data_IF_503600632108
#
_entry.id   IF_503600632108
#
_cell.length_a   1.000
_cell.length_b   1.000
_cell.length_c   1.000
_cell.angle_alpha   90.00
_cell.angle_beta   90.00
_cell.angle_gamma   90.00
#
_symmetry.space_group_name_H-M   'P 1'
#
loop_
_entity.id
_entity.type
_entity.pdbx_description
1 polymer ?
#
# COMPACT_ATOMS: atom_id res chain seq x y z
N UNK A 1 -7.83 27.57 0.03
CA UNK A 1 -8.37 26.59 -1.15
C UNK A 1 -8.08 24.86 -0.25
N UNK A 2 -9.27 24.43 0.22
CA UNK A 2 -9.25 22.46 0.46
C UNK A 2 -10.04 22.55 -0.92
N UNK A 3 -9.18 21.69 -0.79
CA UNK A 3 -10.13 20.46 -2.16
C UNK A 3 -11.19 19.45 -0.94
N UNK A 4 -12.35 19.04 -0.38
CA UNK A 4 -13.14 17.77 0.21
C UNK A 4 -12.83 16.91 -0.65
N UNK A 5 -11.89 16.07 -0.20
CA UNK A 5 -12.08 14.40 -1.25
C UNK A 5 -13.21 14.19 -0.55
N UNK A 6 -14.20 13.59 -1.62
CA UNK A 6 -15.48 13.48 -1.65
C UNK A 6 -14.88 11.79 -1.44
N UNK A 7 -15.05 11.09 0.23
CA UNK A 7 -15.31 9.49 0.43
C UNK A 7 -16.22 9.12 -0.42
N UNK A 8 -17.27 9.20 -0.60
CA UNK A 8 -18.24 8.62 -1.19
C UNK A 8 -17.85 8.04 -2.92
N UNK A 9 -16.73 9.04 -3.63
CA UNK A 9 -15.83 8.35 -5.10
C UNK A 9 -15.58 7.13 -4.45
N UNK A 10 -15.14 6.67 -3.73
CA UNK A 10 -14.16 5.07 -3.21
C UNK A 10 -15.30 4.04 -3.09
N UNK A 11 -16.05 4.55 -2.17
CA UNK A 11 -16.89 3.59 -1.96
C UNK A 11 -18.11 2.93 -2.70
N UNK A 12 -18.17 3.66 -4.02
CA UNK A 12 -19.00 3.18 -4.90
C UNK A 12 -18.48 2.12 -6.03
N UNK A 13 -16.98 2.60 -6.03
CA UNK A 13 -16.64 1.94 -6.93
C UNK A 13 -15.80 0.69 -6.42
N UNK A 14 -16.06 -0.05 -5.20
CA UNK A 14 -15.44 -0.82 -4.55
C UNK A 14 -16.55 -1.67 -4.47
N UNK A 15 -18.36 -1.41 -4.57
CA UNK A 15 -19.34 -2.18 -4.57
C UNK A 15 -19.45 -2.68 -6.25
N UNK A 16 -18.95 -2.32 -7.23
CA UNK A 16 -18.90 -2.78 -8.46
C UNK A 16 -17.77 -3.34 -8.26
N UNK A 17 -16.52 -3.66 -8.41
CA UNK A 17 -15.64 -4.58 -8.38
C UNK A 17 -15.90 -5.72 -7.04
N UNK A 18 -16.22 -5.87 -6.58
CA UNK A 18 -16.95 -6.97 -5.44
C UNK A 18 -18.13 -7.51 -6.50
N UNK A 19 -18.79 -6.72 -7.11
CA UNK A 19 -19.91 -7.16 -8.31
C UNK A 19 -19.33 -8.09 -9.28
N UNK A 20 -18.16 -7.07 -9.87
CA UNK A 20 -17.45 -8.07 -10.86
C UNK A 20 -16.96 -9.55 -10.30
N UNK A 21 -16.28 -9.64 -8.92
CA UNK A 21 -15.64 -10.71 -8.90
C UNK A 21 -16.62 -11.83 -8.29
N UNK A 22 -18.29 -11.09 -8.05
CA UNK A 22 -19.19 -12.19 -7.74
C UNK A 22 -19.72 -12.51 -9.15
N UNK A 23 -19.93 -11.91 -10.33
CA UNK A 23 -20.54 -12.37 -11.33
C UNK A 23 -19.26 -13.46 -12.25
N UNK A 24 -18.33 -13.38 -11.47
CA UNK A 24 -17.39 -14.32 -12.07
C UNK A 24 -17.39 -15.78 -11.11
N UNK A 25 -18.33 -15.86 -9.85
CA UNK A 25 -18.95 -17.10 -9.54
C UNK A 25 -19.96 -17.65 -9.93
N UNK A 26 -20.82 -16.77 -10.69
CA UNK A 26 -22.00 -17.11 -11.91
C UNK A 26 -21.72 -18.18 -13.43
N UNK A 27 -20.30 -17.99 -13.11
CA UNK A 27 -19.83 -18.88 -14.06
C UNK A 27 -19.61 -20.66 -14.02
N UNK A 28 -20.11 -20.87 -12.52
CA UNK A 28 -19.63 -22.54 -12.06
C UNK A 28 -21.04 -23.02 -12.05
N UNK A 29 -22.48 -22.44 -12.75
CA UNK A 29 -23.33 -23.55 -12.33
C UNK A 29 -23.47 -24.08 -13.72
N UNK A 30 -23.09 -23.73 -14.67
CA UNK A 30 -23.09 -24.87 -16.24
C UNK A 30 -22.44 -25.64 -16.09
N UNK A 31 -21.93 -26.19 -15.71
CA UNK A 31 -20.69 -27.83 -15.07
C UNK A 31 -21.02 -28.89 -15.52
N UNK A 32 -21.86 -29.48 -16.13
CA UNK A 32 -23.24 -30.89 -15.85
C UNK A 32 -23.05 -31.99 -16.85
N UNK A 33 -22.07 -31.58 -17.92
CA UNK A 33 -21.09 -32.46 -18.79
C UNK A 33 -20.02 -32.99 -18.63
N UNK A 34 -19.94 -34.54 -18.04
CA UNK A 34 -18.96 -35.13 -17.79
C UNK A 34 -17.69 -35.44 -18.65
N UNK A 35 -17.53 -34.89 -19.72
CA UNK A 35 -16.75 -34.81 -20.66
C UNK A 35 -15.43 -33.61 -20.79
N UNK A 36 -16.71 -32.30 -20.45
CA UNK A 36 -16.00 -30.91 -20.62
C UNK A 36 -14.99 -30.88 -19.25
N UNK A 37 -15.97 -31.21 -18.40
CA UNK A 37 -14.96 -31.19 -17.03
C UNK A 37 -12.99 -30.76 -16.83
N UNK A 38 -12.63 -31.80 -17.46
CA UNK A 38 -11.41 -31.77 -16.74
C UNK A 38 -10.39 -31.10 -18.02
N UNK A 39 -10.96 -30.51 -19.27
CA UNK A 39 -9.92 -29.56 -19.77
C UNK A 39 -10.20 -28.26 -19.62
N UNK A 40 -10.82 -27.69 -19.55
CA UNK A 40 -11.23 -26.34 -18.71
C UNK A 40 -11.00 -25.87 -17.52
N UNK A 41 -10.99 -26.76 -16.53
CA UNK A 41 -10.54 -26.66 -14.91
C UNK A 41 -8.68 -26.61 -15.24
N UNK A 42 -8.21 -27.16 -15.98
CA UNK A 42 -6.78 -27.07 -16.19
C UNK A 42 -6.22 -25.41 -16.81
N UNK A 43 -7.08 -25.40 -17.75
CA UNK A 43 -6.79 -23.92 -18.76
C UNK A 43 -7.25 -22.84 -17.83
N UNK A 44 -8.07 -22.78 -16.80
CA UNK A 44 -8.39 -21.66 -16.00
C UNK A 44 -7.77 -21.57 -14.89
N UNK A 45 -6.62 -22.89 -14.07
CA UNK A 45 -5.59 -22.68 -13.33
C UNK A 45 -4.40 -22.33 -14.34
N UNK A 46 -4.21 -22.55 -14.86
CA UNK A 46 -3.31 -21.86 -15.96
C UNK A 46 -3.28 -20.72 -16.41
N UNK A 47 -4.53 -19.62 -16.40
CA UNK A 47 -4.98 -18.67 -16.27
C UNK A 47 -4.59 -18.01 -15.36
N UNK A 48 -5.19 -18.22 -13.76
CA UNK A 48 -5.34 -17.88 -12.84
C UNK A 48 -3.70 -17.88 -12.00
N UNK A 49 -2.70 -18.78 -12.23
CA UNK A 49 -1.24 -18.54 -12.02
C UNK A 49 -0.86 -17.87 -12.10
N UNK A 50 -1.01 -17.59 -13.26
CA UNK A 50 0.22 -15.90 -13.59
C UNK A 50 -0.04 -14.47 -12.71
N UNK A 51 -1.04 -14.75 -12.91
CA UNK A 51 -1.54 -13.06 -11.94
C UNK A 51 -1.23 -13.24 -10.55
N UNK A 52 -1.52 -14.65 -10.14
CA UNK A 52 -1.64 -14.61 -8.66
C UNK A 52 0.08 -14.77 -7.79
N UNK A 53 0.90 -15.45 -8.76
CA UNK A 53 2.27 -15.07 -8.83
C UNK A 53 2.90 -13.84 -9.02
N UNK A 54 2.35 -13.31 -9.92
CA UNK A 54 2.93 -11.80 -10.24
C UNK A 54 2.51 -10.74 -8.90
N UNK A 55 1.48 -10.90 -8.40
CA UNK A 55 0.77 -10.41 -7.38
C UNK A 55 1.35 -10.62 -5.84
N UNK A 56 1.53 -11.84 -5.96
CA UNK A 56 2.48 -12.13 -4.45
C UNK A 56 3.82 -11.75 -4.83
N UNK A 57 4.47 -11.61 -5.60
CA UNK A 57 5.74 -11.36 -6.03
C UNK A 57 5.74 -9.85 -5.40
N UNK A 58 5.06 -8.97 -6.59
CA UNK A 58 4.86 -7.68 -5.98
C UNK A 58 4.66 -7.59 -4.76
N UNK A 59 3.74 -7.81 -4.03
CA UNK A 59 3.44 -8.13 -2.35
C UNK A 59 4.61 -7.97 -1.43
N UNK A 60 5.39 -9.15 -1.95
CA UNK A 60 6.42 -8.90 -0.93
C UNK A 60 7.77 -8.28 -1.06
N UNK A 61 7.66 -8.00 -2.44
CA UNK A 61 9.03 -7.45 -3.15
C UNK A 61 8.71 -5.56 -2.43
N UNK A 62 7.72 -5.30 -2.40
CA UNK A 62 6.81 -4.29 -1.57
C UNK A 62 7.11 -4.26 0.06
N UNK A 63 7.65 -5.63 0.93
CA UNK A 63 7.44 -5.80 2.03
C UNK A 63 9.06 -5.50 2.30
N UNK A 64 10.17 -6.04 1.46
CA UNK A 64 11.37 -5.75 1.28
C UNK A 64 11.82 -3.80 1.60
N UNK A 65 10.93 -3.52 0.56
CA UNK A 65 10.92 -1.73 0.21
C UNK A 65 10.54 -0.88 1.95
N UNK A 66 9.75 -1.51 2.67
CA UNK A 66 9.48 -1.57 4.10
C UNK A 66 10.52 -1.54 4.67
N UNK A 67 11.04 -2.25 4.66
CA UNK A 67 12.28 -2.47 5.94
C UNK A 67 13.61 -2.06 5.57
N UNK A 68 13.91 -1.32 4.15
CA UNK A 68 14.69 -0.68 3.38
C UNK A 68 14.44 0.94 4.01
N UNK A 69 12.98 1.23 3.66
CA UNK A 69 13.15 2.84 4.29
C UNK A 69 13.54 2.45 5.59
N UNK A 70 13.12 1.47 6.58
CA UNK A 70 13.96 1.49 8.14
C UNK A 70 15.21 1.47 8.17
N UNK A 71 16.26 1.18 7.61
CA UNK A 71 17.15 0.91 7.77
C UNK A 71 17.52 2.93 6.94
N UNK A 72 17.55 2.96 6.05
CA UNK A 72 17.76 4.18 5.32
C UNK A 72 17.02 5.18 6.43
N UNK A 73 16.08 5.30 7.59
CA UNK A 73 15.48 5.95 8.66
C UNK A 73 14.33 6.78 7.59
N UNK A 74 13.68 6.57 6.67
CA UNK A 74 12.82 7.15 5.76
C UNK A 74 11.38 6.70 6.26
N UNK A 75 10.76 7.48 6.12
CA UNK A 75 9.57 7.44 7.16
C UNK A 75 8.46 7.68 6.16
N UNK A 76 7.23 7.39 5.82
CA UNK A 76 6.15 7.91 5.03
C UNK A 76 5.73 9.44 4.98
N UNK A 77 6.38 9.85 6.29
CA UNK A 77 6.23 11.46 6.56
C UNK A 77 7.56 12.31 6.46
N UNK A 78 8.86 11.83 5.85
CA UNK A 78 10.09 11.67 5.60
C UNK A 78 9.69 12.90 3.86
N UNK A 79 9.67 14.01 3.69
CA UNK A 79 9.35 15.15 2.29
C UNK A 79 10.20 14.74 1.73
N UNK A 80 9.84 14.19 0.10
CA UNK A 80 10.20 14.37 -0.73
C UNK A 80 10.97 12.41 -1.10
N UNK A 81 11.91 12.17 -0.20
CA UNK A 81 12.67 11.17 -0.05
C UNK A 81 11.39 9.89 -0.38
N UNK A 82 10.52 10.02 0.75
CA UNK A 82 9.09 8.98 0.94
C UNK A 82 8.88 8.32 -0.01
N UNK A 83 8.45 9.55 -1.43
CA UNK A 83 7.33 9.60 -3.03
C UNK A 83 8.81 8.67 -3.73
N UNK A 84 10.00 9.01 -3.48
CA UNK A 84 11.23 8.72 -4.37
C UNK A 84 11.45 6.82 -3.94
N UNK A 85 11.68 6.75 -3.01
CA UNK A 85 11.55 5.33 -1.90
C UNK A 85 10.63 4.14 -2.89
N UNK A 86 9.38 4.82 -2.52
CA UNK A 86 8.06 4.46 -3.11
C UNK A 86 8.08 4.14 -4.56
N UNK A 87 8.17 5.02 -5.20
CA UNK A 87 8.33 4.61 -6.85
C UNK A 87 9.25 3.90 -7.29
N UNK A 88 10.40 4.05 -6.46
CA UNK A 88 11.61 2.97 -6.98
C UNK A 88 10.97 1.13 -6.52
N UNK A 89 10.06 1.64 -5.43
CA UNK A 89 10.03 0.28 -4.75
C UNK A 89 8.89 -0.45 -5.28
N UNK A 90 7.52 0.53 -6.14
CA UNK A 90 6.67 -0.08 -7.47
C UNK A 90 7.50 -0.37 -8.68
N UNK A 91 8.54 0.59 -9.07
CA UNK A 91 9.23 0.15 -10.52
C UNK A 91 9.99 -1.05 -10.18
N UNK A 92 10.11 -1.54 -9.48
CA UNK A 92 11.28 -2.74 -8.74
C UNK A 92 10.49 -4.10 -9.22
N UNK A 93 9.51 -3.90 -7.91
CA UNK A 93 8.65 -4.89 -7.88
C UNK A 93 7.51 -5.52 -8.98
N UNK A 94 7.48 -4.38 -9.81
CA UNK A 94 6.41 -4.69 -11.11
C UNK A 94 7.69 -5.31 -11.69
N UNK A 95 8.73 -5.06 -12.49
CA UNK A 95 9.68 -5.47 -13.11
C UNK A 95 9.70 -6.90 -12.72
N UNK A 96 10.31 -7.21 -11.13
CA UNK A 96 10.10 -8.76 -10.59
C UNK A 96 8.98 -9.80 -10.74
N UNK A 97 7.88 -9.12 -10.61
CA UNK A 97 6.70 -9.06 -10.91
C UNK A 97 6.22 -9.36 -12.30
N UNK A 98 6.70 -9.08 -13.78
CA UNK A 98 6.99 -9.20 -14.66
C UNK A 98 7.88 -10.52 -15.03
N UNK A 99 8.87 -10.29 -14.95
CA UNK A 99 9.83 -11.71 -14.58
C UNK A 99 9.31 -12.86 -14.27
N UNK A 100 8.61 -13.01 -13.36
CA UNK A 100 7.75 -14.11 -12.66
C UNK A 100 6.92 -14.26 -13.87
N UNK A 101 5.78 -14.01 -13.73
CA UNK A 101 5.29 -13.68 -15.14
C UNK A 101 5.69 -14.86 -16.43
N UNK A 102 6.32 -13.82 -16.86
CA UNK A 102 6.77 -14.29 -18.33
C UNK A 102 7.66 -15.71 -17.85
N UNK A 103 8.43 -15.86 -17.31
CA UNK A 103 8.58 -17.10 -16.59
C UNK A 103 7.56 -18.08 -16.65
N UNK A 104 6.65 -17.75 -15.63
CA UNK A 104 5.74 -18.90 -15.88
C UNK A 104 4.92 -19.11 -17.06
N UNK A 105 4.99 -17.69 -17.92
CA UNK A 105 4.05 -18.42 -18.71
C UNK A 105 4.91 -19.26 -20.10
N UNK A 106 6.27 -18.73 -20.56
CA UNK A 106 7.01 -19.96 -20.82
C UNK A 106 6.86 -21.27 -20.52
N UNK A 107 6.97 -21.08 -19.57
CA UNK A 107 6.97 -22.88 -19.00
C UNK A 107 5.56 -23.35 -18.87
N UNK A 108 4.27 -22.80 -19.09
CA UNK A 108 2.86 -23.34 -19.16
C UNK A 108 2.93 -23.53 -20.98
N UNK A 109 4.00 -22.49 -21.97
CA UNK A 109 4.17 -23.11 -23.22
C UNK A 109 4.99 -23.86 -23.69
N UNK A 110 5.74 -24.29 -22.99
CA UNK A 110 7.50 -25.01 -23.66
C UNK A 110 6.97 -26.55 -22.93
N UNK A 111 6.06 -26.52 -21.91
CA UNK A 111 5.83 -27.67 -21.27
C UNK A 111 7.61 -27.89 -19.97
N UNK A 112 7.63 -28.81 -19.57
CA UNK A 112 8.18 -29.03 -17.80
C UNK A 112 9.98 -30.02 -19.03
N UNK A 113 10.37 -28.70 -19.65
CA UNK A 113 12.05 -28.98 -20.11
C UNK A 113 12.98 -28.10 -18.69
N UNK A 114 14.25 -27.81 -19.29
CA UNK A 114 15.58 -27.31 -18.12
C UNK A 114 15.18 -26.06 -18.44
N UNK A 115 14.91 -25.39 -17.20
CA UNK A 115 15.13 -23.99 -16.88
C UNK A 115 15.90 -23.25 -17.70
N UNK A 116 16.29 -22.69 -18.99
CA UNK A 116 16.53 -21.95 -19.74
C UNK A 116 16.01 -20.53 -18.90
N UNK A 117 17.63 -20.12 -18.42
CA UNK A 117 18.02 -18.55 -18.19
C UNK A 117 17.23 -17.62 -18.44
N UNK A 118 15.96 -17.39 -18.28
CA UNK A 118 15.35 -16.19 -19.11
C UNK A 118 15.41 -15.05 -18.52
N UNK A 119 15.61 -13.88 -19.12
CA UNK A 119 15.40 -12.74 -18.79
C UNK A 119 15.01 -11.63 -19.37
N UNK A 120 13.70 -10.88 -18.98
CA UNK A 120 12.72 -10.27 -19.68
C UNK A 120 13.67 -9.06 -20.51
N UNK A 121 13.29 -8.88 -21.62
CA UNK A 121 13.69 -7.83 -22.61
C UNK A 121 13.34 -5.91 -22.12
N UNK A 122 14.53 -5.48 -22.75
CA UNK A 122 14.30 -4.21 -22.01
C UNK A 122 13.31 -3.44 -22.06
N UNK A 123 12.96 -3.74 -23.64
CA UNK A 123 11.18 -2.79 -23.67
C UNK A 123 10.29 -3.86 -22.84
N UNK A 124 10.04 -5.01 -22.52
CA UNK A 124 9.01 -5.64 -21.46
C UNK A 124 9.23 -5.31 -20.43
N UNK A 125 10.59 -5.19 -19.91
CA UNK A 125 10.92 -4.41 -18.83
C UNK A 125 10.25 -3.32 -18.51
N UNK A 126 10.95 -2.15 -19.47
CA UNK A 126 10.39 -0.94 -19.46
C UNK A 126 8.63 -1.08 -20.00
N UNK A 127 7.84 -1.67 -20.20
CA UNK A 127 6.54 -2.42 -20.20
C UNK A 127 5.81 -2.42 -18.34
N UNK A 128 6.72 -3.12 -18.07
CA UNK A 128 6.21 -3.67 -16.75
C UNK A 128 6.17 -2.60 -15.60
N UNK A 129 6.88 -2.01 -15.85
CA UNK A 129 7.60 -0.46 -14.55
C UNK A 129 6.43 0.59 -15.03
N UNK A 130 6.30 0.89 -16.60
CA UNK A 130 5.21 1.54 -16.55
C UNK A 130 3.85 1.50 -16.57
N UNK A 131 3.55 0.34 -16.39
CA UNK A 131 2.09 -0.13 -16.59
C UNK A 131 1.86 -0.83 -14.65
N UNK A 132 2.74 -0.61 -13.92
CA UNK A 132 3.03 -0.85 -12.55
C UNK A 132 2.47 0.55 -12.09
N UNK A 133 3.17 1.21 -12.09
CA UNK A 133 3.52 2.56 -11.91
C UNK A 133 2.09 2.93 -11.99
N UNK A 134 1.22 3.19 -13.09
CA UNK A 134 0.05 3.81 -13.89
C UNK A 134 -0.87 3.29 -13.20
N UNK A 135 -1.16 1.39 -12.94
CA UNK A 135 -1.87 0.56 -11.84
C UNK A 135 -1.83 1.24 -10.50
N UNK A 136 -0.92 1.31 -9.88
CA UNK A 136 -0.66 1.87 -8.63
C UNK A 136 -1.04 3.35 -8.23
N UNK A 137 -1.02 3.88 -9.33
CA UNK A 137 -1.74 5.27 -9.09
C UNK A 137 -3.22 5.22 -9.23
N UNK A 138 -3.74 4.78 -10.50
CA UNK A 138 -5.10 4.50 -10.34
C UNK A 138 -5.89 3.74 -9.54
N UNK A 139 -5.40 2.93 -8.85
CA UNK A 139 -5.62 2.14 -7.76
C UNK A 139 -5.49 2.77 -6.57
N UNK A 140 -5.26 4.30 -6.21
CA UNK A 140 -5.29 5.00 -5.48
C UNK A 140 -3.83 5.28 -4.53
N UNK A 141 -3.29 4.26 -5.00
CA UNK A 141 -1.88 4.23 -4.35
C UNK A 141 -1.11 6.46 -4.19
N UNK A 142 -0.58 5.82 -2.94
CA UNK A 142 0.60 6.98 -2.53
C UNK A 142 2.21 6.18 -2.61
N UNK A 143 2.70 7.06 -3.03
CA UNK A 143 4.20 6.22 -3.06
C UNK A 143 4.43 6.41 -1.81
N UNK A 144 4.61 7.27 -0.94
CA UNK A 144 4.72 7.87 0.00
C UNK A 144 4.65 6.86 0.97
N UNK A 145 3.38 6.55 0.99
CA UNK A 145 2.34 4.79 1.57
C UNK A 145 3.06 3.79 2.05
N UNK A 146 4.08 3.67 0.92
CA UNK A 146 5.20 2.24 1.00
C UNK A 146 5.77 2.45 2.25
N UNK A 147 6.69 3.58 2.85
CA UNK A 147 7.25 3.55 3.82
C UNK A 147 7.10 3.54 5.48
N UNK A 148 7.51 2.93 5.85
CA UNK A 148 6.69 2.50 7.43
C UNK A 148 6.46 3.68 8.14
N UNK A 149 5.75 3.77 8.74
CA UNK A 149 5.11 4.90 9.38
C UNK A 149 5.77 5.53 10.50
N UNK A 150 5.62 6.42 10.81
CA UNK A 150 6.54 7.50 12.15
C UNK A 150 5.45 7.44 13.10
N UNK A 151 6.10 7.26 14.35
CA UNK A 151 4.37 7.19 15.28
C UNK A 151 3.93 7.97 15.87
N UNK A 152 5.18 9.39 15.53
CA UNK A 152 4.56 10.78 15.99
C UNK A 152 3.67 11.34 14.81
N UNK A 153 3.68 10.71 13.99
CA UNK A 153 3.20 11.51 12.55
C UNK A 153 2.06 10.98 11.82
N UNK A 154 1.21 11.73 11.18
CA UNK A 154 0.05 11.02 10.24
C UNK A 154 1.09 9.70 9.68
N UNK A 155 -0.07 8.56 10.23
CA UNK A 155 0.81 6.86 9.56
C UNK A 155 -0.42 6.93 8.34
N UNK A 156 0.71 5.86 7.55
CA UNK A 156 0.61 6.14 5.78
C UNK A 156 -1.11 5.21 5.56
N UNK A 157 -1.82 5.16 6.89
CA UNK A 157 -2.90 4.29 6.77
C UNK A 157 -4.06 5.38 7.63
N UNK A 158 -3.95 6.59 7.68
CA UNK A 158 -4.10 7.38 8.10
C UNK A 158 -5.67 7.84 7.21
N UNK A 159 -6.56 7.61 7.12
CA UNK A 159 -7.51 7.44 5.74
C UNK A 159 -8.55 8.42 6.42
N UNK A 160 -8.96 8.22 7.75
CA UNK A 160 -10.01 8.99 8.49
C UNK A 160 -9.13 9.80 9.65
N UNK A 161 -9.64 11.10 10.14
CA UNK A 161 -9.02 11.69 11.80
C UNK A 161 -10.54 13.12 11.71
N UNK A 162 -10.47 13.18 13.00
CA UNK A 162 -11.06 14.11 14.07
C UNK A 162 -10.61 15.52 14.17
N UNK A 163 -10.87 16.68 14.18
CA UNK A 163 -9.81 17.92 15.00
C UNK A 163 -9.95 17.50 16.28
N UNK A 164 -8.79 18.00 17.20
CA UNK A 164 -8.78 17.69 18.50
C UNK A 164 -8.79 19.05 18.99
N UNK A 165 -9.65 19.67 20.09
CA UNK A 165 -9.60 20.71 20.82
C UNK A 165 -8.52 21.24 21.84
N UNK A 166 -7.29 21.47 21.04
CA UNK A 166 -5.78 21.49 21.87
C UNK A 166 -6.09 20.28 22.56
N UNK A 167 -4.67 20.22 23.60
CA UNK A 167 -4.36 19.06 24.60
C UNK A 167 -5.79 17.94 25.02
N UNK A 168 -6.83 18.85 25.06
CA UNK A 168 -7.83 17.95 25.78
C UNK A 168 -8.09 16.40 25.37
N UNK A 169 -8.65 16.07 26.09
CA UNK A 169 -8.90 14.27 25.94
C UNK A 169 -10.19 14.33 24.59
N UNK A 170 -10.29 13.39 24.20
CA UNK A 170 -11.03 13.06 23.07
C UNK A 170 -12.67 12.93 23.78
N UNK A 171 -13.35 13.77 23.40
CA UNK A 171 -15.03 13.69 23.94
C UNK A 171 -15.55 12.37 23.21
N UNK A 172 -16.34 11.98 24.59
CA UNK A 172 -17.23 10.24 24.51
C UNK A 172 -17.91 10.48 22.70
N UNK A 173 -18.04 11.06 22.38
CA UNK A 173 -19.13 11.18 20.85
C UNK A 173 -17.62 10.93 19.93
N UNK A 174 -16.66 11.74 19.77
CA UNK A 174 -15.42 11.73 19.10
C UNK A 174 -14.73 10.07 19.26
N UNK A 175 -14.77 9.13 20.48
CA UNK A 175 -13.72 8.36 20.80
C UNK A 175 -15.14 7.24 19.97
N UNK A 176 -16.11 7.44 20.16
CA UNK A 176 -16.93 6.52 19.38
C UNK A 176 -17.27 6.43 17.85
N UNK A 177 -16.87 7.94 17.33
CA UNK A 177 -16.48 8.14 15.98
C UNK A 177 -15.10 7.29 15.36
N UNK A 178 -13.91 7.31 16.82
CA UNK A 178 -12.75 7.21 16.22
C UNK A 178 -12.48 5.74 16.34
N UNK A 179 -13.74 4.40 17.15
CA UNK A 179 -13.89 3.67 17.38
C UNK A 179 -14.37 2.76 15.99
N UNK A 180 -15.52 3.59 15.16
CA UNK A 180 -15.76 2.99 14.56
C UNK A 180 -15.03 3.27 13.18
N UNK A 181 -14.55 4.18 13.13
CA UNK A 181 -12.99 4.45 12.06
C UNK A 181 -12.06 3.68 11.75
N UNK A 182 -11.79 2.70 13.23
CA UNK A 182 -11.00 1.98 13.31
C UNK A 182 -11.36 0.57 13.03
N UNK A 183 -12.57 0.33 13.19
CA UNK A 183 -13.10 -1.19 12.66
C UNK A 183 -13.46 -1.23 10.78
N UNK A 184 -13.54 -0.19 10.48
CA UNK A 184 -13.34 0.18 9.24
C UNK A 184 -11.89 -0.22 8.51
N UNK A 185 -11.39 1.03 8.56
CA UNK A 185 -9.83 1.27 8.29
C UNK A 185 -9.01 0.58 9.08
N UNK A 186 -8.90 0.77 10.45
CA UNK A 186 -7.68 -0.02 11.03
C UNK A 186 -6.58 1.38 11.64
N UNK A 187 -5.55 0.90 12.31
CA UNK A 187 -4.81 1.48 13.11
C UNK A 187 -4.50 2.25 11.82
N UNK A 188 -4.43 3.71 11.73
CA UNK A 188 -3.57 4.64 11.29
C UNK A 188 -2.11 4.51 10.99
N UNK A 189 -1.27 3.86 11.80
CA UNK A 189 0.07 3.09 11.36
C UNK A 189 0.03 1.76 10.59
N UNK A 190 -0.20 0.99 11.74
CA UNK A 190 0.17 -0.13 10.92
C UNK A 190 -1.15 -1.13 10.28
N UNK A 191 -2.39 -0.64 10.37
CA UNK A 191 -3.30 -1.60 10.01
C UNK A 191 -4.26 -2.40 10.28
N UNK A 192 -3.86 -2.61 11.97
CA UNK A 192 -4.56 -3.37 12.55
C UNK A 192 -6.09 -3.26 12.68
N UNK A 193 -6.86 -3.82 12.95
CA UNK A 193 -8.59 -3.42 12.74
C UNK A 193 -9.00 -4.37 14.31
N UNK A 194 -8.09 -5.40 15.19
CA UNK A 194 -8.95 -5.95 16.16
C UNK A 194 -7.60 -5.00 17.74
N UNK A 195 -8.74 -5.31 18.36
CA UNK A 195 -8.61 -4.61 19.90
C UNK A 195 -8.52 -3.62 19.90
N UNK A 196 -8.34 -2.73 21.57
CA UNK A 196 -8.86 -1.97 21.85
C UNK A 196 -8.30 -0.70 21.01
N UNK A 197 -9.26 0.58 20.32
CA UNK A 197 -8.86 1.63 19.76
C UNK A 197 -8.69 2.83 20.51
N UNK A 198 -7.51 3.50 20.76
CA UNK A 198 -7.29 4.55 21.29
C UNK A 198 -7.62 6.77 20.20
N UNK A 199 -8.03 7.47 20.46
CA UNK A 199 -8.17 8.62 19.56
C UNK A 199 -6.53 9.07 19.55
N UNK A 200 -5.71 8.91 19.20
CA UNK A 200 -4.35 9.79 19.72
C UNK A 200 -3.78 10.72 18.91
N UNK A 201 -3.35 11.42 19.68
CA UNK A 201 -3.06 12.89 19.34
C UNK A 201 -2.29 13.33 18.34
N UNK A 202 -2.06 13.38 16.92
CA UNK A 202 -0.99 13.95 15.69
C UNK A 202 -1.03 15.20 15.46
N UNK A 203 -0.30 15.66 15.85
CA UNK A 203 1.02 15.19 16.69
C UNK A 203 0.80 15.25 18.02
N UNK A 204 1.78 14.47 19.19
CA UNK A 204 1.59 14.24 20.37
C UNK A 204 1.72 15.48 20.77
N UNK A 205 0.87 15.55 22.57
CA UNK A 205 1.10 16.98 23.30
C UNK A 205 2.54 17.13 23.15
N UNK A 206 3.42 16.26 23.76
CA UNK A 206 4.60 16.34 24.48
C UNK A 206 5.46 17.11 23.04
N UNK A 207 5.30 16.61 21.69
CA UNK A 207 5.97 17.67 20.58
C UNK A 207 5.46 19.00 20.20
N UNK A 208 4.43 19.05 20.60
CA UNK A 208 3.56 20.30 20.29
C UNK A 208 3.96 21.75 21.61
N UNK A 209 4.41 21.25 23.05
CA UNK A 209 4.89 21.97 23.65
C UNK A 209 6.07 22.03 23.51
N UNK A 210 6.86 21.33 22.69
CA UNK A 210 8.08 21.01 22.49
C UNK A 210 8.34 22.30 21.26
N UNK A 211 7.48 22.47 20.37
CA UNK A 211 7.56 23.26 19.14
C UNK A 211 7.06 24.66 19.91
N UNK A 212 6.11 24.53 20.58
CA UNK A 212 5.67 26.12 21.20
C UNK A 212 7.04 26.55 22.16
N UNK A 213 7.76 25.74 22.97
CA UNK A 213 8.73 26.20 23.95
C UNK A 213 10.18 27.17 22.47
N UNK A 214 10.42 26.12 21.69
CA UNK A 214 11.42 26.50 20.84
C UNK A 214 11.44 27.76 20.02
N UNK A 215 9.89 28.00 20.31
CA UNK A 215 8.99 29.05 18.51
C UNK A 215 9.39 30.34 19.92
N UNK A 216 8.68 29.91 21.00
CA UNK A 216 8.99 31.07 22.50
C UNK A 216 10.47 31.52 22.23
N UNK A 217 11.25 31.18 22.38
CA UNK A 217 12.43 31.33 22.17
C UNK A 217 13.37 31.70 21.59
N UNK A 218 12.62 32.08 19.90
CA UNK A 218 13.30 32.58 19.01
C UNK A 218 13.17 34.25 18.86
N UNK A 219 14.41 34.69 19.03
CA UNK A 219 14.55 36.33 18.64
C UNK A 219 13.96 36.86 17.83
N UNK A 220 13.36 36.21 16.89
CA UNK A 220 12.33 36.86 16.09
C UNK A 220 10.73 36.99 16.64
N UNK A 221 10.66 35.96 16.85
CA UNK A 221 8.96 35.65 18.17
C UNK A 221 8.70 36.87 18.81
N UNK A 222 10.23 36.96 19.92
CA UNK A 222 9.78 38.47 20.14
C UNK A 222 9.61 39.63 19.70
N UNK A 223 10.46 39.77 18.52
CA UNK A 223 10.61 40.83 18.30
C UNK A 223 9.19 41.17 17.17
N UNK A 224 8.49 40.31 16.65
CA UNK A 224 7.35 40.78 15.49
C UNK A 224 5.79 40.69 16.31
N UNK A 225 6.36 40.03 17.72
CA UNK A 225 5.04 40.11 18.68
C UNK A 225 3.68 39.49 18.13
N UNK A 226 4.06 38.29 17.65
CA UNK A 226 3.08 37.31 16.56
C UNK A 226 2.06 36.47 17.51
N UNK A 227 1.15 36.77 18.10
CA UNK A 227 0.22 35.84 18.80
C UNK A 227 -0.34 34.67 17.97
N UNK A 228 0.54 33.78 18.92
CA UNK A 228 0.76 32.70 18.34
C UNK A 228 -1.02 31.68 17.59
N UNK A 229 -1.23 31.26 17.05
CA UNK A 229 -2.19 30.40 16.10
C UNK A 229 -1.73 29.03 16.79
N UNK A 230 -2.57 27.72 17.16
CA UNK A 230 -2.57 26.94 18.17
C UNK A 230 -2.18 25.83 16.65
N UNK A 231 -1.14 25.08 17.11
CA UNK A 231 -0.71 24.08 16.19
C UNK A 231 -1.45 22.93 16.17
N UNK A 232 -2.13 22.99 14.84
CA UNK A 232 -3.44 21.67 14.80
C UNK A 232 -3.15 20.58 15.25
N UNK A 233 -3.90 19.86 15.80
CA UNK A 233 -4.24 18.86 16.50
C UNK A 233 -5.08 17.69 15.76
N UNK A 234 -5.07 16.42 15.30
CA UNK A 234 -6.08 15.58 15.14
C UNK A 234 -6.10 14.56 15.63
N UNK A 235 -7.54 13.48 15.57
CA UNK A 235 -7.37 12.52 16.81
C UNK A 235 -7.43 11.67 15.31
N UNK A 236 -6.63 10.24 15.69
CA UNK A 236 -6.62 9.14 14.58
C UNK A 236 -7.15 7.70 15.36
N UNK A 237 -7.14 7.16 14.76
CA UNK A 237 -7.41 5.98 15.32
C UNK A 237 -6.35 4.81 15.39
N UNK A 238 -5.94 4.65 16.71
CA UNK A 238 -4.22 4.01 16.99
C UNK A 238 -5.02 2.61 17.89
N UNK A 239 -3.98 1.60 17.25
CA UNK A 239 -4.25 0.68 18.38
C UNK A 239 -3.43 0.43 19.36
N UNK A 240 -3.11 -0.23 20.64
CA UNK A 240 -2.52 0.16 21.64
C UNK A 240 -0.95 -0.22 21.65
N UNK A 241 -0.92 -1.61 20.91
CA UNK A 241 0.70 -1.72 20.33
C UNK A 241 1.53 -0.43 19.82
N UNK A 242 0.60 0.23 18.48
CA UNK A 242 1.08 1.48 17.79
C UNK A 242 1.35 2.85 19.10
N UNK A 243 0.44 3.08 19.90
CA UNK A 243 0.25 3.87 21.27
C UNK A 243 1.57 3.76 21.88
N UNK A 244 1.59 2.46 23.02
CA UNK A 244 3.42 1.62 23.79
C UNK A 244 4.22 1.73 22.81
N UNK A 245 4.42 1.91 21.46
CA UNK A 245 5.37 2.08 20.70
C UNK A 245 6.02 3.73 20.73
N UNK A 246 4.98 4.48 20.69
CA UNK A 246 4.82 6.01 20.35
C UNK A 246 5.54 6.25 21.60
N UNK A 247 4.71 5.68 22.76
CA UNK A 247 5.12 6.38 24.01
C UNK A 247 6.88 5.96 24.52
N UNK A 248 7.03 4.74 24.21
CA UNK A 248 8.35 3.95 24.29
C UNK A 248 9.33 4.92 23.28
N UNK A 249 8.75 5.56 22.02
CA UNK A 249 9.71 6.61 21.60
C UNK A 249 10.00 8.11 21.51
N UNK A 250 8.59 8.24 22.56
CA UNK A 250 8.66 10.05 23.50
C UNK A 250 9.96 9.71 24.56
N UNK A 251 9.83 8.77 25.23
CA UNK A 251 10.48 8.03 26.61
C UNK A 251 12.19 8.17 25.89
N UNK A 252 12.17 7.17 25.24
CA UNK A 252 13.79 6.27 25.07
C UNK A 252 14.33 7.01 23.15
N UNK A 253 13.34 7.14 22.60
CA UNK A 253 14.05 7.95 21.57
C UNK A 253 14.19 6.87 20.46
N UNK A 254 13.73 5.28 20.66
CA UNK A 254 14.31 4.37 20.46
C UNK A 254 13.21 3.70 19.54
N UNK A 255 12.91 3.08 18.39
CA UNK A 255 12.59 2.44 17.12
C UNK A 255 10.56 3.36 16.69
N UNK A 256 11.42 4.75 16.07
CA UNK A 256 9.85 4.88 15.77
C UNK A 256 9.05 4.64 14.56
N UNK A 257 9.51 3.61 13.95
CA UNK A 257 8.99 2.61 12.92
C UNK A 257 7.68 1.49 12.67
N UNK A 258 7.00 1.99 12.16
CA UNK A 258 5.42 1.07 12.69
C UNK A 258 5.26 0.44 10.71
N UNK A 259 6.16 -1.02 11.05
CA UNK A 259 5.46 -1.25 9.25
C UNK A 259 3.81 -1.95 9.60
N UNK A 260 3.07 -1.16 7.74
CA UNK A 260 2.02 -1.54 7.81
C UNK A 260 1.74 -3.23 7.40
N UNK A 261 2.13 -4.02 8.12
CA UNK A 261 1.47 -5.33 7.07
C UNK A 261 -0.03 -5.65 7.75
N UNK A 262 -0.67 -5.58 6.50
CA UNK A 262 -2.25 -5.87 7.02
C UNK A 262 -2.17 -7.48 6.98
N UNK A 263 -2.22 -7.81 8.35
CA UNK A 263 -2.96 -8.90 7.92
C UNK A 263 -4.41 -8.75 7.76
N UNK A 264 -4.67 -10.10 6.35
CA UNK A 264 -5.92 -9.91 5.00
C UNK A 264 -5.79 -9.33 4.07
N UNK A 265 -6.95 -8.50 3.23
CA UNK A 265 -6.99 -8.77 1.57
C UNK A 265 -5.63 -7.21 1.76
N UNK A 266 -4.62 -6.98 0.58
CA UNK A 266 -4.06 -5.78 0.47
C UNK A 266 -4.67 -4.95 -0.33
N UNK A 267 -4.62 -3.86 0.07
CA UNK A 267 -4.91 -2.61 -0.30
C UNK A 267 -4.96 -2.98 -2.28
N UNK A 268 -5.75 -2.52 -3.20
CA UNK A 268 -6.21 -2.51 -4.50
C UNK A 268 -4.85 -1.73 -5.00
N UNK A 269 -4.12 -0.98 -4.52
CA UNK A 269 -2.96 -0.43 -4.97
C UNK A 269 -1.60 -1.66 -4.98
N UNK A 270 -1.70 -2.14 -4.28
CA UNK A 270 -0.61 -3.52 -4.03
C UNK A 270 -0.81 -4.62 -4.95
N UNK A 271 -2.10 -4.62 -5.06
CA UNK A 271 -2.71 -5.76 -6.22
C UNK A 271 -2.67 -5.15 -8.08
N UNK A 272 -1.59 -4.39 -8.08
CA UNK A 272 -1.32 -3.61 -9.30
C UNK A 272 -0.65 -4.31 -10.33
N UNK A 273 0.28 -5.58 -9.67
CA UNK A 273 0.51 -6.63 -10.53
C UNK A 273 -0.22 -7.84 -11.02
N UNK A 274 -1.43 -7.62 -10.68
CA UNK A 274 -2.39 -8.65 -11.61
C UNK A 274 -2.51 -8.15 -12.67
N UNK A 275 -2.81 -7.31 -12.99
CA UNK A 275 -3.15 -6.52 -13.97
C UNK A 275 -1.12 -7.27 -15.03
N UNK A 276 0.07 -7.19 -14.76
CA UNK A 276 0.77 -7.84 -15.23
C UNK A 276 0.70 -8.89 -15.63
N UNK A 277 0.30 -9.61 -15.08
CA UNK A 277 -0.03 -11.90 -14.91
C UNK A 277 -1.15 -11.34 -15.99
N UNK A 278 -1.74 -10.88 -16.18
CA UNK A 278 -3.43 -10.88 -17.24
C UNK A 278 -2.65 -10.52 -18.66
N UNK A 279 -1.60 -9.76 -18.92
CA UNK A 279 -0.96 -9.56 -19.89
C UNK A 279 -0.07 -11.00 -20.79
N UNK A 280 -0.58 -11.14 -22.02
CA UNK A 280 0.12 -12.84 -22.67
C UNK A 280 0.88 -11.80 -23.58
N UNK A 281 2.35 -12.60 -23.03
CA UNK A 281 3.66 -12.47 -23.43
C UNK A 281 3.39 -13.05 -25.26
N UNK A 282 3.13 -11.81 -26.26
CA UNK A 282 3.40 -12.74 -27.54
C UNK A 282 5.24 -12.42 -27.29
N UNK A 283 5.87 -13.38 -27.69
CA UNK A 283 6.74 -13.87 -27.42
C UNK A 283 7.44 -13.32 -28.95
N UNK A 284 8.26 -12.59 -29.88
CA UNK A 284 8.53 -12.09 -30.80
C UNK A 284 9.33 -13.70 -31.63
N UNK A 285 8.39 -14.47 -32.20
CA UNK A 285 8.77 -15.63 -32.54
C UNK A 285 9.55 -15.34 -34.03
N UNK A 286 9.97 -13.87 -34.30
CA UNK A 286 10.46 -13.83 -36.04
C UNK A 286 12.06 -13.90 -36.06
N UNK A 287 12.46 -14.69 -35.53
CA UNK A 287 13.71 -15.11 -35.99
C UNK A 287 14.23 -16.46 -36.26
N UNK A 288 13.81 -17.66 -36.33
CA UNK A 288 14.39 -18.45 -36.18
C UNK A 288 13.96 -19.50 -37.58
N UNK A 289 12.98 -19.28 -38.13
CA UNK A 289 12.51 -19.74 -39.52
C UNK A 289 13.19 -20.13 -40.94
N UNK A 290 14.18 -18.99 -40.37
CA UNK A 290 15.42 -18.77 -41.85
C UNK A 290 16.87 -19.60 -41.77
N UNK A 291 17.30 -20.17 -41.12
CA UNK A 291 18.29 -20.88 -40.92
C UNK A 291 18.41 -22.28 -40.80
N UNK A 292 17.78 -22.82 -41.34
CA UNK A 292 17.35 -24.51 -41.56
C UNK A 292 17.42 -24.91 -43.04
N UNK A 293 18.07 -24.07 -43.94
CA UNK A 293 18.65 -24.88 -45.25
C UNK A 293 20.32 -25.35 -45.07
#
# INVERSE_FOLDING_TARGET
>A
MFVEWDCDFQEKHWYELQNILISSSLIFEDFRSPRFKMMDCRYYLEQAVVPIAAATTCCLSLQVAQVAGRFCRVSCVTPGWSSVLGCIAVSSSSLAAGQVSFAIQRYLAQGPGTPEKFVISRNDAVFCVITGLAAFKIFGGHFCNLMPSHVCHKGALANFSMPARGPNLASPVQIKNIRTAFLVDGCHHCGRRSGKSIADHIPPNMIVETIKQKRNQGFWAKLLNVKQTRTPQRFYPQCEKCMKRQSAFLINGKNPFVFHWKRGIPKPSHLSSLLLGSFTYKGNSSTNEGKRK
#
